data_IF_615089694351
#
_entry.id   IF_615089694351
#
_cell.length_a   1.000
_cell.length_b   1.000
_cell.length_c   1.000
_cell.angle_alpha   90.00
_cell.angle_beta   90.00
_cell.angle_gamma   90.00
#
_symmetry.space_group_name_H-M   'P 1'
#
loop_
_entity.id
_entity.type
_entity.pdbx_description
1 polymer ?
#
# COMPACT_ATOMS: atom_id res chain seq x y z
N UNK A 1 -1.44 -17.29 15.10
CA UNK A 1 -1.57 -15.89 15.18
C UNK A 1 -2.07 -15.45 14.01
N UNK A 2 -3.15 -14.45 14.07
CA UNK A 2 -3.66 -14.31 12.46
C UNK A 2 -2.71 -13.17 12.47
N UNK A 3 -2.96 -12.19 11.52
CA UNK A 3 -2.20 -11.32 10.54
C UNK A 3 -2.97 -10.47 10.17
N UNK A 4 -3.09 -9.05 10.05
CA UNK A 4 -3.93 -8.59 9.66
C UNK A 4 -3.43 -8.00 8.15
N UNK A 5 -3.82 -8.34 6.98
CA UNK A 5 -3.21 -8.04 5.74
C UNK A 5 -4.39 -7.45 5.05
N UNK A 6 -3.64 -6.87 4.06
CA UNK A 6 -5.05 -6.59 2.80
C UNK A 6 -3.86 -6.30 1.79
N UNK A 7 -5.09 -6.69 0.49
CA UNK A 7 -4.52 -6.44 -1.09
C UNK A 7 -4.85 -5.48 -1.35
N UNK A 8 -4.48 -4.72 -2.96
CA UNK A 8 -4.75 -4.07 -3.04
C UNK A 8 -4.16 -3.64 -4.44
N UNK A 9 -4.99 -3.48 -5.68
CA UNK A 9 -4.26 -3.59 -6.75
C UNK A 9 -4.69 -2.70 -8.03
N UNK A 10 -3.88 -2.23 -8.60
CA UNK A 10 -4.42 -0.79 -9.37
C UNK A 10 -3.31 -1.20 -11.00
N UNK A 11 -4.15 -1.10 -12.28
CA UNK A 11 -3.98 -1.11 -13.28
C UNK A 11 -3.70 0.50 -13.32
N UNK A 12 -2.07 0.14 -13.78
CA UNK A 12 -1.39 1.41 -14.36
C UNK A 12 -2.29 2.28 -15.85
N UNK A 13 -2.53 3.46 -15.95
CA UNK A 13 -3.44 3.94 -16.73
C UNK A 13 -2.80 5.40 -17.50
N UNK A 14 -2.67 6.01 -18.76
CA UNK A 14 -1.87 6.60 -19.59
C UNK A 14 -1.70 8.23 -18.27
N UNK A 15 -2.71 8.09 -17.65
CA UNK A 15 -2.49 9.48 -16.64
C UNK A 15 -1.83 8.94 -14.91
N UNK A 16 -1.21 7.80 -14.99
CA UNK A 16 -0.75 7.23 -14.17
C UNK A 16 0.79 7.63 -14.43
N UNK A 17 1.37 7.68 -15.80
CA UNK A 17 2.62 7.70 -16.21
C UNK A 17 3.51 9.23 -16.50
N UNK A 18 4.50 9.12 -16.33
CA UNK A 18 5.64 10.62 -16.13
C UNK A 18 5.79 10.77 -17.59
N UNK A 19 6.86 11.56 -18.10
CA UNK A 19 7.25 11.72 -19.32
C UNK A 19 8.06 11.07 -20.18
N UNK A 20 8.71 9.88 -19.53
CA UNK A 20 9.69 8.65 -19.93
C UNK A 20 8.77 7.54 -19.67
N UNK A 21 7.65 7.67 -19.22
CA UNK A 21 6.52 6.22 -19.16
C UNK A 21 6.68 5.57 -18.73
N UNK A 22 6.99 5.72 -17.79
CA UNK A 22 6.86 5.23 -16.12
C UNK A 22 6.10 5.97 -15.16
N UNK A 23 6.04 5.10 -14.24
CA UNK A 23 4.48 5.78 -13.63
C UNK A 23 4.81 6.65 -12.32
N UNK A 24 4.46 7.62 -11.88
CA UNK A 24 4.94 8.63 -11.50
C UNK A 24 4.94 8.33 -9.99
N UNK A 25 5.90 8.50 -9.13
CA UNK A 25 6.24 8.61 -7.68
C UNK A 25 5.67 8.93 -7.09
N UNK A 26 4.72 10.22 -6.83
CA UNK A 26 3.74 10.22 -6.06
C UNK A 26 2.59 9.94 -5.94
N UNK A 27 2.08 9.32 -7.91
CA UNK A 27 0.80 8.40 -7.94
C UNK A 27 1.37 6.65 -7.19
N UNK A 28 2.68 6.07 -7.16
CA UNK A 28 3.02 5.11 -6.01
C UNK A 28 2.84 5.24 -5.07
N UNK A 29 3.24 6.42 -4.16
CA UNK A 29 2.70 6.92 -2.92
C UNK A 29 1.58 6.76 -2.39
N UNK A 30 0.73 7.36 -3.58
CA UNK A 30 -0.68 7.68 -2.99
C UNK A 30 -1.11 6.75 -2.78
N UNK A 31 -0.99 5.04 -3.79
CA UNK A 31 -1.51 4.09 -3.55
C UNK A 31 -0.62 2.96 -2.50
N UNK A 32 0.22 3.33 -2.37
CA UNK A 32 1.24 3.16 -0.60
C UNK A 32 0.10 3.36 0.39
N UNK A 33 -0.09 4.31 0.13
CA UNK A 33 -1.07 5.04 1.39
C UNK A 33 -2.33 4.46 1.80
N UNK A 34 -2.69 4.30 0.39
CA UNK A 34 -4.20 3.35 0.11
C UNK A 34 -4.41 1.79 0.53
N UNK A 35 -2.91 1.71 0.29
CA UNK A 35 -3.00 -0.19 0.54
C UNK A 35 -2.66 0.00 2.11
N UNK A 36 -2.24 0.78 2.89
CA UNK A 36 -2.03 0.73 4.23
C UNK A 36 -3.39 1.28 5.31
N UNK A 37 -3.67 2.59 4.60
CA UNK A 37 -4.80 2.31 5.39
C UNK A 37 -5.95 1.45 5.28
N UNK A 38 -6.39 0.83 3.83
CA UNK A 38 -6.70 -0.54 3.94
C UNK A 38 -6.69 -1.42 5.02
N UNK A 39 -5.57 -1.61 5.57
CA UNK A 39 -5.06 -2.71 6.34
C UNK A 39 -5.45 -2.39 7.58
N UNK A 40 -5.15 -1.10 7.70
CA UNK A 40 -5.62 0.00 9.22
C UNK A 40 -7.10 -0.61 9.44
N UNK A 41 -7.59 0.26 8.54
CA UNK A 41 -9.10 -0.37 8.51
C UNK A 41 -9.75 -1.62 9.16
N UNK A 42 -8.89 -2.50 8.25
CA UNK A 42 -9.37 -3.82 8.98
C UNK A 42 -9.14 -4.16 10.68
N UNK A 43 -7.85 -3.89 10.50
CA UNK A 43 -7.26 -4.23 11.94
C UNK A 43 -7.91 -3.34 13.18
N UNK A 44 -8.69 -2.22 12.89
CA UNK A 44 -9.30 -0.67 13.90
C UNK A 44 -11.00 -1.48 13.67
N UNK A 45 -11.17 -2.08 12.85
CA UNK A 45 -12.49 -1.97 12.98
C UNK A 45 -12.33 -3.43 13.87
N UNK A 46 -12.33 -4.01 14.14
CA UNK A 46 -11.87 -4.74 15.49
C UNK A 46 -11.84 -4.35 16.40
N UNK A 47 -11.32 -3.33 16.48
CA UNK A 47 -10.65 -3.11 17.92
C UNK A 47 -12.21 -1.84 18.57
N UNK A 48 -11.51 -1.59 19.73
CA UNK A 48 -12.09 -0.40 20.66
C UNK A 48 -11.65 0.92 20.58
N UNK A 49 -10.47 0.80 19.56
CA UNK A 49 -10.75 2.41 19.13
C UNK A 49 -11.11 3.14 18.69
N UNK A 50 -11.00 4.72 18.59
CA UNK A 50 -11.96 5.51 18.07
C UNK A 50 -11.13 6.70 17.11
N UNK A 51 -9.85 5.72 16.50
CA UNK A 51 -9.71 6.32 15.82
C UNK A 51 -8.33 7.42 16.01
N UNK A 52 -7.96 7.66 17.23
CA UNK A 52 -6.59 8.47 17.15
C UNK A 52 -5.65 7.19 17.21
N UNK A 53 -5.28 6.72 16.28
CA UNK A 53 -4.08 6.28 15.88
C UNK A 53 -3.24 6.44 15.34
N UNK A 54 -2.12 6.58 15.31
CA UNK A 54 -1.48 7.02 14.40
C UNK A 54 -0.36 5.94 13.36
N UNK A 55 -0.71 5.95 12.19
CA UNK A 55 -0.03 4.83 11.47
C UNK A 55 1.38 5.59 10.56
N UNK A 56 2.04 4.43 10.63
CA UNK A 56 3.60 4.41 10.77
C UNK A 56 3.59 3.22 9.33
N UNK A 57 3.82 3.43 8.08
CA UNK A 57 4.66 2.82 7.15
C UNK A 57 5.89 2.55 7.10
N UNK A 58 6.20 1.75 7.69
CA UNK A 58 7.90 1.57 8.64
C UNK A 58 8.42 0.85 7.42
N UNK A 59 7.85 0.12 5.86
CA UNK A 59 8.70 -0.25 4.48
C UNK A 59 7.96 -0.36 3.81
N UNK A 60 8.78 0.01 2.61
CA UNK A 60 7.71 0.15 1.46
C UNK A 60 8.81 -0.58 0.51
N UNK A 61 8.68 -1.93 -0.32
CA UNK A 61 9.52 -2.86 -1.09
C UNK A 61 9.02 -2.49 -2.61
N UNK A 62 9.77 -1.77 -3.34
CA UNK A 62 9.50 -2.08 -4.65
C UNK A 62 10.90 -1.58 -5.69
N UNK A 63 10.37 -2.51 -6.32
CA UNK A 63 12.01 -3.07 -6.99
C UNK A 63 12.45 -2.79 -8.24
N UNK A 64 11.02 -2.35 -9.41
CA UNK A 64 11.38 -2.70 -10.57
C UNK A 64 10.50 -1.28 -11.28
N UNK A 65 10.97 -0.91 -11.87
CA UNK A 65 9.57 -0.01 -12.56
C UNK A 65 8.38 -0.29 -13.32
N UNK A 66 7.85 0.41 -13.28
CA UNK A 66 6.31 0.14 -13.83
C UNK A 66 5.82 0.99 -14.86
N UNK A 67 5.29 0.47 -15.87
CA UNK A 67 4.98 1.17 -16.75
C UNK A 67 3.76 0.86 -16.87
N UNK A 68 2.80 1.83 -18.31
CA UNK A 68 1.50 2.05 -18.55
C UNK A 68 0.88 -0.03 -18.78
N UNK A 69 -0.09 -0.45 -18.29
CA UNK A 69 -0.95 -1.59 -18.60
C UNK A 69 -0.25 -2.64 -17.74
N UNK A 70 0.86 -2.02 -16.90
CA UNK A 70 0.69 -3.00 -15.76
C UNK A 70 0.24 -2.98 -14.67
N UNK A 71 0.09 -4.28 -14.31
CA UNK A 71 -0.94 -4.14 -13.03
C UNK A 71 -0.15 -4.10 -11.82
N UNK A 72 -0.42 -2.78 -10.78
CA UNK A 72 0.81 -2.95 -9.54
C UNK A 72 -0.22 -3.36 -8.54
N UNK A 73 0.88 -4.98 -7.78
CA UNK A 73 -0.16 -5.41 -6.49
C UNK A 73 0.26 -4.98 -5.37
N UNK A 74 -0.08 -4.81 -4.15
CA UNK A 74 0.23 -4.30 -3.07
C UNK A 74 -0.30 -5.63 -1.73
N UNK A 75 0.57 -5.45 -1.08
CA UNK A 75 0.01 -6.61 -0.22
C UNK A 75 0.71 -5.58 1.55
N UNK A 76 -0.05 -4.89 2.30
CA UNK A 76 0.21 -3.79 3.34
C UNK A 76 -0.27 -5.00 4.60
N UNK A 77 0.48 -5.25 5.65
CA UNK A 77 0.63 -5.73 6.66
C UNK A 77 0.80 -5.23 8.10
N UNK A 78 0.18 -5.64 9.18
CA UNK A 78 0.28 -5.00 10.21
C UNK A 78 1.37 -5.57 11.44
N UNK A 79 2.65 -5.42 11.06
CA UNK A 79 4.00 -5.59 11.46
C UNK A 79 3.92 -5.45 13.44
N UNK A 80 3.37 -4.24 13.43
CA UNK A 80 3.54 -4.02 15.01
C UNK A 80 2.27 -3.35 15.46
N UNK A 81 1.72 -3.21 16.81
CA UNK A 81 0.68 -2.29 17.27
C UNK A 81 0.89 -2.04 18.74
N UNK A 82 1.08 -0.29 18.79
CA UNK A 82 1.12 -0.20 20.19
C UNK A 82 -0.55 0.55 20.55
N UNK A 83 -0.46 1.02 21.62
CA UNK A 83 -1.83 1.98 22.61
C UNK A 83 -2.73 2.63 21.25
N UNK A 84 -1.64 3.56 20.85
CA UNK A 84 -2.41 4.80 20.01
C UNK A 84 -0.98 4.82 18.73
N UNK A 85 -0.34 3.32 18.42
CA UNK A 85 0.06 3.38 16.86
C UNK A 85 0.01 2.56 16.40
N UNK A 86 0.07 2.25 15.33
CA UNK A 86 0.30 0.93 14.10
C UNK A 86 1.21 0.91 13.29
N UNK A 87 2.02 -0.42 12.85
CA UNK A 87 3.20 0.09 12.41
C UNK A 87 2.79 -1.17 10.95
N UNK A 88 3.27 -0.44 10.05
CA UNK A 88 2.74 -1.16 8.84
C UNK A 88 3.86 -1.31 7.53
N UNK A 89 4.00 -2.36 7.25
CA UNK A 89 4.73 -2.97 6.13
C UNK A 89 4.11 -3.22 4.61
N UNK A 90 4.02 -2.40 3.74
CA UNK A 90 3.88 -2.52 2.37
C UNK A 90 5.17 -3.15 1.18
N UNK A 91 4.42 -4.00 0.67
CA UNK A 91 4.95 -4.21 -0.41
C UNK A 91 4.01 -4.38 -1.68
N UNK A 92 4.82 -3.87 -2.57
CA UNK A 92 4.68 -3.60 -3.69
C UNK A 92 5.24 -4.01 -4.94
N UNK A 93 4.55 -4.92 -5.96
CA UNK A 93 5.19 -5.51 -7.26
C UNK A 93 4.69 -5.23 -8.67
N UNK A 94 5.15 -4.86 -9.56
CA UNK A 94 4.46 -5.49 -10.83
C UNK A 94 3.92 -6.41 -11.59
N UNK A 95 3.01 -6.41 -12.26
CA UNK A 95 2.72 -7.62 -13.04
C UNK A 95 2.32 -6.79 -14.59
N UNK A 96 3.54 -7.37 -15.41
CA UNK A 96 3.84 -7.26 -16.58
C UNK A 96 2.46 -7.23 -17.06
N UNK A 97 1.70 -6.74 -18.70
CA UNK A 97 0.87 -6.91 -19.01
C UNK A 97 1.17 -7.68 -20.59
N UNK A 98 2.48 -7.70 -20.61
CA UNK A 98 3.35 -8.83 -21.46
C UNK A 98 3.69 -10.20 -21.21
#
# INVERSE_FOLDING_TARGET
>A
MSQYLAKYSQFVMPDHINVVGTLFGGQMIAWVDLAAAKVAHRFLKGSQADGAVTRTIEQVEFKEPVYLGDWVNFTAAIVSAGTTSIHIEVKAYAEGGK
#
